data_IF_437384553138
#
_entry.id   IF_437384553138
#
_cell.length_a   1.000
_cell.length_b   1.000
_cell.length_c   1.000
_cell.angle_alpha   90.00
_cell.angle_beta   90.00
_cell.angle_gamma   90.00
#
_symmetry.space_group_name_H-M   'P 1'
#
loop_
_entity.id
_entity.type
_entity.pdbx_description
1 polymer ?
#
# COMPACT_ATOMS: atom_id res chain seq x y z
N UNK A 1 -1.09 18.10 0.53
CA UNK A 1 -1.56 16.71 -0.19
C UNK A 1 -1.80 16.12 1.16
N UNK A 2 -3.60 15.48 0.88
CA UNK A 2 -4.38 14.65 2.18
C UNK A 2 -3.44 13.01 2.01
N UNK A 3 -3.17 13.01 3.17
CA UNK A 3 -2.77 11.64 3.16
C UNK A 3 -3.98 10.68 3.27
N UNK A 4 -4.45 9.30 3.21
CA UNK A 4 -5.40 8.55 3.71
C UNK A 4 -6.21 8.21 4.70
N UNK A 5 -5.05 8.69 5.74
CA UNK A 5 -5.30 9.14 7.29
C UNK A 5 -5.72 9.90 7.42
N UNK A 6 -5.92 11.02 6.46
CA UNK A 6 -6.60 12.45 6.81
C UNK A 6 -7.93 12.78 6.13
N UNK A 7 -8.47 11.34 5.74
CA UNK A 7 -9.40 11.24 5.03
C UNK A 7 -11.26 12.59 5.58
N UNK A 8 -11.45 13.06 5.74
CA UNK A 8 -12.96 13.45 6.34
C UNK A 8 -13.91 12.50 6.58
N UNK A 9 -14.69 12.46 7.64
CA UNK A 9 -15.45 11.46 7.97
C UNK A 9 -16.58 10.98 6.93
N UNK A 10 -16.75 12.20 6.30
CA UNK A 10 -18.10 11.78 5.49
C UNK A 10 -16.80 10.88 4.03
N UNK A 11 -16.27 10.68 3.98
CA UNK A 11 -15.18 10.01 2.97
C UNK A 11 -14.94 9.07 3.72
N UNK A 12 -14.80 8.92 4.50
CA UNK A 12 -15.10 7.57 5.51
C UNK A 12 -15.17 6.79 5.57
N UNK A 13 -16.82 7.33 6.02
CA UNK A 13 -18.11 7.08 5.73
C UNK A 13 -19.10 6.17 4.46
N UNK A 14 -18.39 6.79 3.56
CA UNK A 14 -18.45 6.53 1.56
C UNK A 14 -17.94 5.13 1.66
N UNK A 15 -16.64 4.95 1.81
CA UNK A 15 -15.86 4.24 1.66
C UNK A 15 -16.24 3.28 2.47
N UNK A 16 -16.94 2.94 3.70
CA UNK A 16 -16.99 1.89 4.44
C UNK A 16 -18.28 1.13 4.17
N UNK A 17 -19.22 1.61 3.06
CA UNK A 17 -20.17 1.01 2.55
C UNK A 17 -19.48 0.31 1.25
N UNK A 18 -18.30 0.18 0.93
CA UNK A 18 -17.99 -0.93 0.07
C UNK A 18 -17.03 -2.32 0.39
N UNK A 19 -18.05 -2.99 -0.18
CA UNK A 19 -17.18 -4.50 0.06
C UNK A 19 -15.52 -4.71 -0.13
N UNK A 20 -15.42 -3.82 -1.23
CA UNK A 20 -13.88 -3.66 -1.53
C UNK A 20 -13.02 -2.15 -2.14
N UNK A 21 -12.00 -1.97 -1.20
CA UNK A 21 -11.58 -0.43 -1.89
C UNK A 21 -10.34 -0.88 -2.83
N UNK A 22 -10.09 0.21 -4.40
CA UNK A 22 -8.92 -0.76 -5.36
C UNK A 22 -8.08 0.74 -5.27
N UNK A 23 -6.80 0.81 -4.60
CA UNK A 23 -6.02 1.68 -4.78
C UNK A 23 -4.96 1.32 -6.43
N UNK A 24 -5.45 2.23 -6.99
CA UNK A 24 -4.54 2.45 -8.15
C UNK A 24 -3.21 3.11 -8.50
N UNK A 25 -2.31 2.50 -8.53
CA UNK A 25 -0.54 3.53 -8.82
C UNK A 25 0.20 3.66 -7.93
N UNK A 26 1.05 4.41 -8.12
CA UNK A 26 2.56 4.74 -7.25
C UNK A 26 1.88 5.87 -6.18
N UNK A 27 0.56 6.67 -6.76
CA UNK A 27 0.52 8.21 -6.30
C UNK A 27 -0.30 7.30 -4.99
N UNK A 28 -1.31 7.03 -5.37
CA UNK A 28 -2.07 6.53 -3.87
C UNK A 28 -1.51 5.39 -3.02
N UNK A 29 -0.59 4.78 -3.91
CA UNK A 29 0.38 3.59 -2.65
C UNK A 29 1.29 4.68 -1.53
N UNK A 30 1.48 6.10 -2.07
CA UNK A 30 2.48 6.75 -1.34
C UNK A 30 1.57 7.31 -0.33
N UNK A 31 0.55 7.69 -0.48
CA UNK A 31 -0.89 8.66 0.04
C UNK A 31 -1.15 7.09 1.34
N UNK A 32 -1.61 5.79 0.66
CA UNK A 32 -1.80 5.07 1.73
C UNK A 32 -0.71 4.48 2.68
N UNK A 33 0.72 5.14 2.67
CA UNK A 33 1.72 4.46 3.40
C UNK A 33 2.31 5.55 3.96
N UNK A 34 1.83 6.84 3.98
CA UNK A 34 1.80 8.30 4.37
C UNK A 34 3.18 8.54 3.55
N UNK A 35 3.97 7.92 2.71
CA UNK A 35 5.16 8.66 2.06
C UNK A 35 6.40 8.39 3.04
N UNK A 36 6.16 7.40 4.22
CA UNK A 36 7.64 7.25 4.96
C UNK A 36 8.20 6.25 4.53
N UNK A 37 9.42 6.09 4.72
CA UNK A 37 10.61 5.70 4.99
C UNK A 37 10.46 4.21 5.59
N UNK A 38 9.80 3.10 5.54
CA UNK A 38 9.32 1.92 6.17
C UNK A 38 10.18 1.11 5.76
N UNK A 39 10.49 0.13 6.56
CA UNK A 39 10.95 -0.91 6.42
C UNK A 39 10.69 -2.16 5.22
N UNK A 40 10.78 -3.07 4.25
CA UNK A 40 10.49 -3.33 3.49
C UNK A 40 9.34 -4.22 3.56
N UNK A 41 9.49 -5.01 4.89
CA UNK A 41 9.23 -6.13 5.58
C UNK A 41 8.08 -5.69 7.10
N UNK A 42 7.63 -4.34 6.63
CA UNK A 42 6.66 -3.81 7.66
C UNK A 42 5.10 -4.12 6.98
N UNK A 43 4.37 -4.43 7.78
CA UNK A 43 3.43 -5.00 7.32
C UNK A 43 1.90 -4.06 7.15
N UNK A 44 1.81 -4.14 5.79
CA UNK A 44 0.60 -2.96 5.26
C UNK A 44 -0.61 -2.92 6.31
N UNK A 45 -1.01 -3.90 6.29
CA UNK A 45 -2.33 -3.94 7.08
C UNK A 45 -2.51 -2.96 8.51
N UNK A 46 -1.18 -3.20 9.30
CA UNK A 46 -0.87 -2.54 10.45
C UNK A 46 -0.61 -0.72 9.93
N UNK A 47 0.08 -0.56 9.07
CA UNK A 47 0.21 1.45 8.72
C UNK A 47 -0.88 1.59 7.93
N UNK A 48 -1.92 0.38 7.40
CA UNK A 48 -2.96 1.77 7.51
C UNK A 48 -4.25 1.02 7.82
N UNK A 49 -3.90 1.09 9.52
CA UNK A 49 -4.90 0.59 9.87
C UNK A 49 -6.55 1.04 10.40
N UNK A 50 -6.10 2.46 9.60
CA UNK A 50 -7.15 3.50 9.83
C UNK A 50 -8.29 3.78 8.30
N UNK A 51 -7.91 2.36 7.53
CA UNK A 51 -9.09 2.04 6.53
C UNK A 51 -10.18 0.99 6.99
N UNK A 52 -11.42 1.79 6.68
CA UNK A 52 -12.76 1.12 7.25
C UNK A 52 -13.52 -0.11 6.64
N UNK A 53 -12.47 -0.93 5.44
CA UNK A 53 -12.84 -2.13 4.58
C UNK A 53 -11.54 -2.50 4.40
N UNK A 54 -11.83 -3.77 3.92
CA UNK A 54 -10.98 -4.45 2.89
C UNK A 54 -10.02 -3.62 1.29
N UNK A 55 -9.19 -3.53 1.32
CA UNK A 55 -8.86 -3.34 0.03
C UNK A 55 -7.64 -3.73 -0.29
N UNK A 56 -7.65 -3.06 -2.20
CA UNK A 56 -6.60 -3.99 -3.10
C UNK A 56 -5.47 -2.67 -3.52
N UNK A 57 -4.15 -2.78 -3.11
CA UNK A 57 -3.70 -2.00 -3.46
C UNK A 57 -2.79 -2.25 -4.89
N UNK A 58 -3.12 -2.25 -6.23
CA UNK A 58 -2.36 -2.54 -7.49
C UNK A 58 -1.27 -0.90 -7.87
N UNK A 59 -0.33 -1.56 -8.12
CA UNK A 59 0.94 -0.80 -8.25
C UNK A 59 2.08 -1.19 -8.86
N UNK A 60 2.53 -0.39 -10.40
CA UNK A 60 3.83 -0.27 -10.59
C UNK A 60 4.76 0.01 -9.51
N UNK A 61 6.07 -0.28 -9.97
CA UNK A 61 7.06 0.11 -8.81
C UNK A 61 8.01 1.32 -9.65
N UNK A 62 7.35 2.17 -9.37
CA UNK A 62 8.52 3.93 -9.78
C UNK A 62 8.40 3.94 -8.60
N UNK A 63 9.06 4.36 -7.69
CA UNK A 63 9.19 4.87 -6.27
C UNK A 63 9.68 3.84 -5.41
N UNK A 64 10.83 4.60 -4.04
CA UNK A 64 11.77 3.97 -3.52
C UNK A 64 10.72 3.09 -2.24
N UNK A 65 9.67 3.42 -2.25
CA UNK A 65 8.85 2.65 -1.08
C UNK A 65 8.20 1.75 -1.55
N UNK A 66 8.35 0.33 -0.54
CA UNK A 66 7.59 -1.02 -0.46
C UNK A 66 7.80 -2.01 0.61
N UNK A 67 6.46 -2.35 1.37
CA UNK A 67 6.37 -3.09 2.22
C UNK A 67 5.94 -4.42 1.84
N UNK A 68 5.69 -5.11 3.26
CA UNK A 68 5.04 -6.69 2.97
C UNK A 68 5.88 -7.59 2.36
N UNK A 69 7.13 -7.34 1.60
CA UNK A 69 8.01 -8.07 1.39
C UNK A 69 8.88 -9.32 2.26
N UNK A 70 9.05 -10.52 2.17
CA UNK A 70 9.45 -11.23 2.62
C UNK A 70 11.46 -10.58 3.25
N UNK A 71 11.76 -11.07 4.71
CA UNK A 71 13.26 -10.94 4.89
C UNK A 71 13.99 -11.82 3.71
N UNK A 72 15.03 -10.50 3.57
CA UNK A 72 15.99 -10.60 2.30
C UNK A 72 15.69 -10.45 1.03
N UNK A 73 14.05 -10.48 0.79
CA UNK A 73 13.88 -10.16 -0.70
C UNK A 73 14.14 -8.85 -0.91
N UNK A 74 13.88 -7.81 -0.41
CA UNK A 74 14.60 -6.60 -0.86
C UNK A 74 15.96 -6.33 -1.36
N UNK A 75 16.35 -7.18 -0.67
CA UNK A 75 18.17 -7.74 -0.71
C UNK A 75 18.25 -8.29 -1.76
N UNK A 76 17.61 -9.60 -2.36
CA UNK A 76 17.63 -10.33 -3.39
C UNK A 76 17.46 -9.60 -4.66
N UNK A 77 16.57 -8.92 -4.59
CA UNK A 77 15.83 -7.90 -5.79
C UNK A 77 17.28 -7.24 -5.97
N UNK A 78 17.86 -5.91 -5.05
CA UNK A 78 18.43 -5.60 -4.83
C UNK A 78 19.74 -5.66 -5.71
N UNK A 79 20.39 -6.75 -5.41
CA UNK A 79 21.60 -7.80 -5.68
C UNK A 79 21.23 -8.12 -7.19
N UNK A 80 20.16 -8.46 -8.05
CA UNK A 80 19.94 -8.79 -9.02
C UNK A 80 19.53 -7.71 -10.36
N UNK A 81 19.14 -6.10 -9.53
CA UNK A 81 18.72 -5.00 -10.20
C UNK A 81 18.74 -3.64 -9.33
N UNK A 82 19.67 -3.30 -9.18
CA UNK A 82 19.54 -1.96 -8.49
C UNK A 82 18.92 -0.89 -8.69
N UNK A 83 17.89 -0.39 -9.49
CA UNK A 83 17.07 -0.16 -10.18
C UNK A 83 15.31 -0.45 -10.26
N UNK A 84 15.48 -1.59 -9.53
CA UNK A 84 14.00 -2.53 -9.22
C UNK A 84 12.41 -1.90 -8.76
N UNK A 85 13.00 -0.55 -7.73
CA UNK A 85 12.12 0.34 -7.33
C UNK A 85 11.54 1.10 -8.38
N UNK A 86 12.15 0.95 -8.95
CA UNK A 86 12.06 2.87 -9.77
C UNK A 86 11.77 2.44 -11.08
N UNK A 87 12.70 1.18 -11.93
CA UNK A 87 12.06 1.39 -13.64
C UNK A 87 10.70 0.86 -13.62
N UNK A 88 10.38 0.11 -12.99
CA UNK A 88 8.75 0.67 -13.42
C UNK A 88 8.45 -1.13 -14.25
N UNK A 89 9.45 -1.96 -14.48
CA UNK A 89 9.49 -3.24 -14.53
C UNK A 89 8.36 -4.48 -13.49
N UNK A 90 8.55 -4.01 -12.44
CA UNK A 90 7.67 -4.98 -11.66
C UNK A 90 6.58 -3.98 -11.12
N UNK A 91 5.62 -4.82 -10.39
CA UNK A 91 4.29 -4.38 -9.56
C UNK A 91 3.91 -5.21 -8.65
N UNK A 92 3.19 -5.08 -7.64
CA UNK A 92 2.70 -5.64 -6.75
C UNK A 92 1.22 -5.73 -6.73
N UNK A 93 0.37 -6.00 -6.17
CA UNK A 93 -0.77 -6.38 -5.92
C UNK A 93 -0.84 -7.39 -4.33
N UNK A 94 -1.44 -6.07 -3.44
CA UNK A 94 -1.35 -6.20 -1.94
C UNK A 94 -2.71 -5.99 -1.37
N UNK A 95 -3.13 -7.44 -1.29
CA UNK A 95 -4.66 -7.16 -0.45
C UNK A 95 -4.64 -6.99 1.03
N UNK A 96 -5.18 -6.13 1.69
CA UNK A 96 -5.71 -6.67 3.06
C UNK A 96 -6.84 -6.97 3.16
N UNK A 97 -7.05 -7.84 3.34
CA UNK A 97 -8.74 -8.42 4.26
C UNK A 97 -9.11 -8.20 5.55
N UNK A 98 -9.80 -7.55 5.16
CA UNK A 98 -11.34 -7.07 6.45
C UNK A 98 -12.53 -7.80 6.72
N UNK A 99 -12.74 -8.28 7.27
CA UNK A 99 -14.09 -8.81 7.19
C UNK A 99 -14.92 -7.77 7.88
N UNK A 100 -16.18 -7.69 7.44
CA UNK A 100 -17.23 -6.50 8.46
C UNK A 100 -17.11 -6.96 9.66
N UNK A 101 -17.27 -5.82 10.11
CA UNK A 101 -17.60 -6.11 11.54
C UNK A 101 -19.01 -6.71 11.59
N UNK A 102 -19.59 -8.01 11.94
CA UNK A 102 -20.95 -8.48 12.03
C UNK A 102 -21.79 -7.87 12.99
#
# INVERSE_FOLDING_TARGET
CLFFSEFPPEIVSSLAESDLVIFKGDVNYRRLLEDRRWPPTSDLAAIASYMPVSFLALRTLKGELIVGLQEGQAEQLASEDPDWLINGERGVIHLVHRPPAG
#
